data_IF_594471418059
#
_entry.id   IF_594471418059
#
_cell.length_a   1.000
_cell.length_b   1.000
_cell.length_c   1.000
_cell.angle_alpha   90.00
_cell.angle_beta   90.00
_cell.angle_gamma   90.00
#
_symmetry.space_group_name_H-M   'P 1'
#
loop_
_entity.id
_entity.type
_entity.pdbx_description
1 polymer ?
#
# COMPACT_ATOMS: atom_id res chain seq x y z
N UNK A 1 -4.05 12.86 -14.81
CA UNK A 1 -4.23 13.34 -13.56
C UNK A 1 -2.98 14.49 -13.25
N UNK A 2 -3.48 15.13 -12.89
CA UNK A 2 -2.17 16.58 -12.11
C UNK A 2 -1.52 16.12 -10.81
N UNK A 3 -0.61 16.55 -11.28
CA UNK A 3 0.57 15.78 -9.73
C UNK A 3 -0.21 16.55 -8.86
N UNK A 4 -0.65 17.37 -8.29
CA UNK A 4 -1.57 17.64 -6.94
C UNK A 4 -2.68 16.56 -6.80
N UNK A 5 -3.35 16.28 -7.05
CA UNK A 5 -4.11 15.07 -6.86
C UNK A 5 -3.80 14.01 -6.51
N UNK A 6 -2.81 13.77 -6.89
CA UNK A 6 -1.97 12.18 -7.15
C UNK A 6 -1.01 12.61 -5.18
N UNK A 7 -0.36 13.96 -5.16
CA UNK A 7 0.31 13.88 -3.82
C UNK A 7 -0.84 14.32 -2.86
N UNK A 8 -1.99 14.91 -3.02
CA UNK A 8 -2.82 15.10 -1.94
C UNK A 8 -3.37 13.68 -1.39
N UNK A 9 -3.54 12.68 -2.18
CA UNK A 9 -3.71 11.22 -1.90
C UNK A 9 -2.44 10.64 -0.80
N UNK A 10 -1.77 10.66 -1.41
CA UNK A 10 -0.60 10.03 -0.57
C UNK A 10 -0.13 10.58 0.50
N UNK A 11 -0.05 12.21 0.18
CA UNK A 11 0.07 13.01 2.12
C UNK A 11 -1.55 12.20 2.73
N UNK A 12 -2.31 11.95 2.95
CA UNK A 12 -3.49 12.05 3.42
C UNK A 12 -2.81 10.44 3.75
N UNK A 13 -2.51 9.41 3.28
CA UNK A 13 -2.49 8.27 3.70
C UNK A 13 -0.93 8.32 4.71
N UNK A 14 0.08 8.84 4.69
CA UNK A 14 1.11 9.29 5.19
C UNK A 14 0.84 9.84 6.50
N UNK A 15 -0.28 10.90 6.59
CA UNK A 15 -0.72 11.48 8.20
C UNK A 15 -1.33 10.30 8.72
N UNK A 16 -1.72 9.38 8.28
CA UNK A 16 -3.09 8.07 8.82
C UNK A 16 -1.72 7.18 9.49
N UNK A 17 -0.98 6.80 8.58
CA UNK A 17 0.11 5.85 8.90
C UNK A 17 0.94 6.54 9.86
N UNK A 18 1.01 7.65 10.06
CA UNK A 18 2.13 8.05 11.39
C UNK A 18 1.36 7.76 13.09
N UNK A 19 0.09 7.93 12.66
CA UNK A 19 -0.82 7.55 14.24
C UNK A 19 -1.12 5.59 14.27
N UNK A 20 -0.70 5.24 13.42
CA UNK A 20 -0.47 3.66 13.16
C UNK A 20 0.36 2.89 13.61
N UNK A 21 1.55 2.86 12.48
CA UNK A 21 3.12 2.62 12.34
C UNK A 21 3.93 3.33 13.45
N UNK A 22 4.48 1.97 14.59
CA UNK A 22 5.47 2.47 15.21
C UNK A 22 6.95 1.95 14.87
N UNK A 23 7.88 2.95 15.19
CA UNK A 23 9.72 2.33 15.05
C UNK A 23 9.36 0.44 15.27
N UNK A 24 10.27 -0.25 14.95
CA UNK A 24 10.24 -1.72 14.38
C UNK A 24 9.11 -2.45 14.20
N UNK A 25 7.76 -1.90 13.58
CA UNK A 25 6.81 -2.52 12.87
C UNK A 25 7.23 -2.92 11.59
N UNK A 26 6.51 -4.27 11.21
CA UNK A 26 6.64 -4.81 9.91
C UNK A 26 5.34 -4.16 9.13
N UNK A 27 5.90 -3.84 7.64
CA UNK A 27 4.98 -2.92 6.96
C UNK A 27 4.93 -3.37 5.46
N UNK A 28 3.72 -3.67 4.70
CA UNK A 28 3.99 -4.35 3.05
C UNK A 28 3.54 -3.03 2.65
N UNK A 29 4.12 -2.73 1.61
CA UNK A 29 3.91 -1.98 0.09
C UNK A 29 3.48 -2.80 -1.16
N UNK A 30 2.46 -2.81 -1.34
CA UNK A 30 1.67 -3.78 -2.22
C UNK A 30 2.04 -3.77 -3.42
N UNK A 31 2.30 -2.31 -3.77
CA UNK A 31 2.23 -1.45 -4.93
C UNK A 31 3.51 -0.53 -5.07
N UNK A 32 4.77 -1.54 -4.98
CA UNK A 32 5.83 -0.15 -4.95
C UNK A 32 6.16 1.03 -6.07
N UNK A 33 5.36 0.59 -7.42
CA UNK A 33 5.90 1.61 -8.38
C UNK A 33 7.43 2.39 -8.55
N UNK A 34 7.29 3.65 -8.35
CA UNK A 34 8.35 4.54 -8.14
C UNK A 34 8.91 4.34 -6.52
N UNK A 35 8.61 3.76 -5.68
CA UNK A 35 9.08 3.35 -4.47
C UNK A 35 8.83 4.33 -3.23
N UNK A 36 8.25 5.48 -3.69
CA UNK A 36 7.58 6.89 -2.86
C UNK A 36 7.09 5.98 -1.26
N UNK A 37 6.34 5.58 -1.58
CA UNK A 37 5.30 4.56 -0.03
C UNK A 37 6.17 3.55 0.37
N UNK A 38 7.35 2.81 -0.16
CA UNK A 38 8.04 2.08 0.49
C UNK A 38 9.37 3.09 0.95
N UNK A 39 9.48 3.63 0.39
CA UNK A 39 10.61 4.77 0.92
C UNK A 39 10.04 5.50 2.61
N UNK A 40 8.43 6.00 2.56
CA UNK A 40 7.89 6.78 3.22
C UNK A 40 7.90 5.72 4.72
N UNK A 41 7.61 4.49 4.57
CA UNK A 41 7.16 2.96 5.13
C UNK A 41 8.29 3.27 5.96
N UNK A 42 9.87 2.64 5.49
CA UNK A 42 11.07 1.97 5.80
C UNK A 42 11.24 3.93 6.98
N UNK A 43 11.18 4.98 6.50
CA UNK A 43 11.21 6.18 7.68
C UNK A 43 10.59 6.12 8.91
N UNK A 44 9.15 5.41 8.70
CA UNK A 44 8.65 4.96 9.92
C UNK A 44 8.87 4.07 10.85
N UNK A 45 9.03 2.77 10.05
CA UNK A 45 9.66 1.73 10.80
C UNK A 45 11.55 1.34 11.34
N UNK A 46 12.00 2.34 10.82
CA UNK A 46 13.45 2.17 10.85
C UNK A 46 14.25 3.03 12.15
N UNK A 47 14.62 2.35 13.15
CA UNK A 47 15.42 2.68 14.16
C UNK A 47 16.66 1.89 14.41
N UNK A 48 17.01 2.39 15.24
CA UNK A 48 18.52 1.90 16.16
C UNK A 48 18.37 -0.02 16.56
N UNK A 49 17.66 -0.28 16.52
CA UNK A 49 17.08 -1.84 16.78
C UNK A 49 17.30 -2.66 16.00
N UNK A 50 17.17 -2.03 14.43
CA UNK A 50 17.04 -2.82 12.96
C UNK A 50 15.43 -4.05 13.09
N UNK A 51 14.92 -3.94 14.23
CA UNK A 51 13.45 -4.83 13.62
C UNK A 51 12.85 -4.38 13.17
N UNK A 52 12.63 -3.13 12.56
CA UNK A 52 11.60 -2.74 11.60
C UNK A 52 11.50 -3.60 10.04
N UNK A 53 10.79 -3.92 9.19
CA UNK A 53 11.34 -4.42 8.17
C UNK A 53 9.36 -3.87 7.10
N UNK A 54 10.08 -4.04 5.43
CA UNK A 54 8.95 -3.31 4.51
C UNK A 54 9.29 -4.52 3.38
N UNK A 55 8.43 -5.07 3.62
CA UNK A 55 8.09 -5.80 2.33
C UNK A 55 7.34 -4.96 1.21
N UNK A 56 7.77 -5.56 -0.24
CA UNK A 56 7.55 -4.37 -0.95
C UNK A 56 7.39 -5.23 -2.35
N UNK A 57 6.10 -5.02 -3.32
CA UNK A 57 5.81 -6.03 -3.89
C UNK A 57 5.19 -5.50 -5.49
N UNK A 58 5.98 -5.35 -6.60
CA UNK A 58 4.88 -4.97 -8.23
C UNK A 58 5.76 -6.17 -8.89
N UNK A 59 4.71 -6.47 -10.00
CA UNK A 59 4.80 -7.38 -10.88
C UNK A 59 5.52 -6.69 -12.30
N UNK A 60 6.08 -5.21 -12.15
CA UNK A 60 6.48 -4.94 -13.45
C UNK A 60 8.14 -4.86 -12.42
N UNK A 61 9.44 -5.53 -13.42
CA UNK A 61 10.58 -5.42 -13.46
C UNK A 61 11.01 -3.63 -12.76
N UNK A 62 10.76 -3.08 -13.77
CA UNK A 62 11.09 -1.37 -14.14
C UNK A 62 10.47 -1.03 -12.50
N UNK A 63 9.71 -1.22 -11.75
CA UNK A 63 8.98 -0.91 -10.74
C UNK A 63 9.67 -1.33 -9.59
N UNK A 64 10.17 -2.46 -9.33
CA UNK A 64 11.13 -2.56 -8.65
C UNK A 64 12.61 -2.38 -8.61
N UNK A 65 12.92 -2.16 -10.01
CA UNK A 65 14.42 -1.12 -10.14
C UNK A 65 14.06 0.38 -9.77
N UNK A 66 13.02 0.66 -10.16
CA UNK A 66 13.16 2.53 -9.74
C UNK A 66 13.18 2.82 -8.38
N UNK A 67 12.24 1.70 -7.58
CA UNK A 67 12.49 1.17 -6.15
C UNK A 67 13.82 1.26 -5.51
N UNK A 68 14.11 -0.02 -6.31
CA UNK A 68 15.90 0.12 -5.44
C UNK A 68 16.47 1.24 -5.63
N UNK A 69 16.64 1.76 -7.06
CA UNK A 69 17.28 2.41 -7.36
C UNK A 69 16.99 4.32 -6.40
N UNK A 70 15.47 4.31 -6.10
CA UNK A 70 15.33 5.08 -4.92
C UNK A 70 15.78 5.30 -3.92
N UNK A 71 15.54 3.43 -3.34
CA UNK A 71 16.27 3.15 -1.97
C UNK A 71 17.60 3.73 -1.65
N UNK A 72 18.53 3.20 -2.48
CA UNK A 72 19.96 3.33 -3.10
C UNK A 72 20.45 4.45 -2.47
N UNK A 73 19.96 5.31 -3.10
CA UNK A 73 20.32 7.12 -3.28
C UNK A 73 19.66 7.36 -1.93
N UNK A 74 18.70 7.45 -1.47
CA UNK A 74 18.13 8.15 -0.18
C UNK A 74 18.83 7.14 1.34
N UNK A 75 19.28 6.00 1.23
CA UNK A 75 19.37 5.48 2.67
C UNK A 75 20.86 4.65 2.57
N UNK A 76 21.28 4.19 4.15
CA UNK A 76 22.56 3.82 4.32
C UNK A 76 22.32 2.60 4.04
N UNK A 77 22.88 1.61 3.90
CA UNK A 77 23.28 0.16 3.61
C UNK A 77 22.05 -0.61 4.76
N UNK A 78 22.63 -0.29 5.89
CA UNK A 78 21.80 -0.80 6.88
C UNK A 78 20.45 -0.36 7.13
N UNK A 79 20.27 0.10 6.48
CA UNK A 79 18.19 0.87 6.35
C UNK A 79 18.31 0.05 5.14
N UNK A 80 18.35 0.20 4.12
CA UNK A 80 18.23 -0.53 3.05
C UNK A 80 18.01 -2.36 3.27
N UNK A 81 18.46 -2.79 4.26
CA UNK A 81 18.63 -4.28 4.56
C UNK A 81 17.21 -4.39 5.08
N UNK A 82 16.42 -3.32 5.67
CA UNK A 82 15.07 -3.72 6.22
C UNK A 82 14.26 -3.72 5.14
N UNK A 83 14.09 -3.55 3.73
CA UNK A 83 13.52 -3.67 2.93
C UNK A 83 14.05 -4.79 1.95
N UNK A 84 12.91 -5.35 1.63
CA UNK A 84 12.66 -6.78 0.94
C UNK A 84 12.12 -6.28 -0.07
N UNK A 85 12.18 -6.90 -1.54
CA UNK A 85 11.11 -6.19 -2.78
C UNK A 85 10.92 -7.82 -3.40
N UNK A 86 9.98 -7.88 -4.07
CA UNK A 86 9.58 -9.19 -4.13
C UNK A 86 9.26 -9.11 -5.55
N UNK A 87 9.39 -9.80 -6.92
CA UNK A 87 8.83 -9.51 -8.48
C UNK A 87 7.40 -10.42 -8.65
N UNK A 88 6.20 -9.80 -7.99
CA UNK A 88 5.34 -11.00 -7.35
C UNK A 88 4.10 -9.93 -7.23
N UNK A 89 2.94 -10.55 -7.93
CA UNK A 89 1.48 -10.09 -7.55
C UNK A 89 1.51 -9.57 -6.25
N UNK A 90 0.73 -9.17 -5.98
CA UNK A 90 0.14 -8.78 -4.54
C UNK A 90 -0.52 -9.59 -3.73
N UNK A 91 -1.60 -10.16 -4.87
CA UNK A 91 -2.40 -11.73 -4.85
C UNK A 91 -1.38 -12.39 -3.88
N UNK A 92 -0.47 -12.97 -4.39
CA UNK A 92 0.70 -13.58 -3.64
C UNK A 92 1.08 -13.29 -2.35
N UNK A 93 0.99 -12.23 -1.79
CA UNK A 93 1.55 -11.87 -0.52
C UNK A 93 2.15 -12.68 0.59
N UNK A 94 0.82 -13.78 0.97
CA UNK A 94 1.22 -15.15 2.15
C UNK A 94 2.20 -15.39 1.81
N UNK A 95 2.45 -15.58 0.11
CA UNK A 95 3.55 -16.60 -0.14
C UNK A 95 5.04 -15.97 0.39
N UNK A 96 4.97 -14.62 0.37
CA UNK A 96 6.62 -14.04 0.70
C UNK A 96 6.30 -13.38 1.85
N UNK A 97 5.46 -13.25 2.86
CA UNK A 97 5.34 -12.57 3.83
C UNK A 97 5.28 -14.01 4.94
N UNK A 98 6.51 -13.62 5.64
CA UNK A 98 6.69 -15.15 7.02
C UNK A 98 5.68 -15.27 7.62
N UNK A 99 5.19 -16.61 8.11
CA UNK A 99 3.43 -16.48 8.46
C UNK A 99 3.56 -15.85 10.07
N UNK A 100 4.79 -15.95 10.62
CA UNK A 100 4.94 -15.29 12.01
C UNK A 100 5.09 -14.17 11.84
N UNK A 101 5.19 -13.10 10.73
CA UNK A 101 5.23 -12.05 11.20
C UNK A 101 3.76 -11.43 11.45
N UNK A 102 3.73 -10.57 12.32
CA UNK A 102 2.61 -9.52 12.46
C UNK A 102 2.92 -8.64 11.83
N UNK A 103 1.88 -8.05 11.05
CA UNK A 103 2.10 -7.23 9.97
C UNK A 103 0.88 -6.22 10.31
N UNK A 104 1.89 -4.31 10.23
CA UNK A 104 1.16 -3.28 10.51
C UNK A 104 0.16 -2.68 10.20
N UNK A 105 0.68 -2.79 9.01
CA UNK A 105 0.29 -1.45 7.84
C UNK A 105 0.52 -2.91 6.72
N UNK A 106 -0.96 -2.73 5.85
CA UNK A 106 -0.35 -3.00 3.97
C UNK A 106 -1.10 -1.82 3.29
N UNK A 107 -0.12 -1.44 2.34
CA UNK A 107 -0.71 -0.19 1.37
C UNK A 107 -1.16 -0.38 0.30
N UNK A 108 -2.06 0.11 -0.40
CA UNK A 108 -2.31 -0.26 -1.90
C UNK A 108 -2.10 1.27 -2.70
N UNK A 109 -1.41 1.52 -3.68
CA UNK A 109 -2.06 2.67 -4.58
C UNK A 109 -2.03 2.13 -5.68
N UNK A 110 -3.63 2.11 -5.90
CA UNK A 110 -4.14 0.75 -6.91
C UNK A 110 -4.36 2.00 -8.43
N UNK A 111 -3.57 1.16 -9.53
CA UNK A 111 -3.70 2.10 -10.71
C UNK A 111 -2.35 1.55 -11.31
N UNK A 112 -1.70 2.48 -12.14
CA UNK A 112 -0.64 2.04 -13.24
C UNK A 112 0.62 2.95 -12.79
N UNK A 113 2.00 2.25 -13.40
CA UNK A 113 3.01 2.99 -12.55
C UNK A 113 3.30 4.10 -13.32
N UNK A 114 3.46 5.37 -12.51
CA UNK A 114 3.62 6.70 -13.12
C UNK A 114 4.82 6.45 -14.09
N UNK A 115 4.86 6.92 -15.15
CA UNK A 115 5.68 6.63 -16.91
C UNK A 115 5.86 5.53 -17.33
N UNK A 116 5.39 4.01 -16.88
CA UNK A 116 5.62 3.31 -17.59
C UNK A 116 4.34 2.69 -18.25
N UNK A 117 3.98 1.64 -18.77
CA UNK A 117 3.15 1.12 -19.38
C UNK A 117 1.67 1.15 -18.42
N UNK A 118 0.68 2.11 -19.30
CA UNK A 118 -0.97 1.90 -18.66
C UNK A 118 -1.74 1.11 -18.70
N UNK A 119 -1.18 0.09 -20.09
CA UNK A 119 -2.17 -1.22 -20.02
C UNK A 119 -1.72 -2.19 -18.66
N UNK A 120 -0.34 -2.04 -18.54
CA UNK A 120 -0.32 -2.76 -16.55
C UNK A 120 -0.63 -2.08 -15.84
N UNK A 121 -1.79 -2.90 -15.37
CA UNK A 121 -2.32 -1.76 -14.24
C UNK A 121 -2.81 -3.06 -12.80
N UNK A 122 -3.51 -2.71 -12.06
CA UNK A 122 -4.01 -3.18 -11.11
C UNK A 122 -5.00 -3.71 -11.33
N UNK A 123 -5.92 -4.56 -11.30
CA UNK A 123 -7.22 -5.61 -11.46
C UNK A 123 -8.03 -5.33 -10.04
N UNK A 124 -9.45 -5.45 -10.42
CA UNK A 124 -10.23 -5.85 -9.03
C UNK A 124 -10.08 -7.07 -8.38
N UNK A 125 -10.28 -8.04 -9.82
CA UNK A 125 -9.22 -9.46 -9.00
C UNK A 125 -8.64 -9.59 -8.47
N UNK A 126 -7.34 -9.15 -8.87
CA UNK A 126 -6.08 -9.77 -8.00
C UNK A 126 -5.85 -8.38 -6.86
N UNK A 127 -6.66 -7.43 -6.79
CA UNK A 127 -6.79 -6.01 -5.59
C UNK A 127 -7.53 -7.24 -4.78
N UNK A 128 -8.73 -7.63 -4.64
CA UNK A 128 -9.86 -8.61 -3.92
C UNK A 128 -8.68 -9.55 -3.04
N UNK A 129 -8.00 -10.12 -3.62
CA UNK A 129 -7.39 -11.52 -3.11
C UNK A 129 -6.57 -10.98 -2.25
N UNK A 130 -5.80 -9.88 -3.13
CA UNK A 130 -4.40 -9.51 -1.76
C UNK A 130 -5.46 -8.93 -1.17
N UNK A 131 -6.64 -7.63 -0.48
CA UNK A 131 -7.28 -7.44 0.75
C UNK A 131 -8.09 -8.32 1.62
N UNK A 132 -7.95 -9.64 0.98
CA UNK A 132 -8.32 -10.80 1.83
C UNK A 132 -6.92 -11.32 1.88
N UNK A 133 -6.04 -11.49 1.99
CA UNK A 133 -4.39 -11.96 1.98
C UNK A 133 -4.41 -10.85 3.67
N UNK A 134 -4.33 -9.73 3.43
CA UNK A 134 -4.04 -8.30 3.95
C UNK A 134 -5.05 -8.92 5.48
N UNK A 135 -6.43 -9.12 5.37
CA UNK A 135 -7.32 -9.20 6.30
C UNK A 135 -6.87 -10.43 7.12
N UNK A 136 -5.96 -11.41 6.69
CA UNK A 136 -5.35 -12.23 7.40
C UNK A 136 -4.27 -12.18 8.11
N UNK A 137 -3.33 -11.89 7.46
CA UNK A 137 -1.78 -11.19 8.35
C UNK A 137 -2.14 -9.91 9.25
N UNK A 138 -2.56 -8.96 8.49
CA UNK A 138 -2.96 -7.57 9.39
C UNK A 138 -3.26 -7.82 10.75
N UNK A 139 -2.44 -7.29 12.08
CA UNK A 139 -2.63 -7.66 13.42
C UNK A 139 -3.66 -6.75 14.10
N UNK A 140 -4.07 -7.41 15.27
CA UNK A 140 -5.10 -6.16 15.60
C UNK A 140 -4.35 -4.27 16.33
N UNK A 141 -5.68 -3.73 16.12
CA UNK A 141 -4.67 -2.35 15.77
C UNK A 141 -4.11 -1.73 14.84
N UNK A 142 -3.87 -2.84 13.50
CA UNK A 142 -3.22 -2.69 12.16
C UNK A 142 -4.47 -2.07 11.05
N UNK A 143 -3.75 -1.54 10.09
CA UNK A 143 -4.39 -0.67 8.93
C UNK A 143 -3.82 -1.59 7.67
N UNK A 144 -5.51 -1.49 6.91
CA UNK A 144 -5.27 -1.65 6.07
C UNK A 144 -5.27 -0.48 4.88
N UNK A 145 -4.66 0.11 4.10
CA UNK A 145 -4.75 1.42 3.37
C UNK A 145 -4.56 1.96 1.78
N UNK A 146 -5.88 1.68 1.22
CA UNK A 146 -6.09 1.42 -0.18
C UNK A 146 -5.94 2.73 -1.17
N UNK A 147 -5.33 3.63 -1.61
CA UNK A 147 -5.48 4.58 -2.83
C UNK A 147 -5.89 4.23 -3.94
N UNK A 148 -7.11 4.52 -4.89
CA UNK A 148 -7.90 4.09 -5.50
C UNK A 148 -8.55 5.30 -6.57
N UNK A 149 -7.33 5.23 -8.06
CA UNK A 149 -7.64 6.61 -9.00
C UNK A 149 -9.19 6.11 -9.78
N UNK A 150 -9.73 6.39 -9.81
CA UNK A 150 -11.47 6.25 -9.96
C UNK A 150 -11.86 7.20 -11.59
N UNK A 151 -10.24 7.90 -11.79
CA UNK A 151 -10.42 8.55 -12.89
C UNK A 151 -10.45 8.17 -14.30
N UNK A 152 -10.78 6.68 -14.26
CA UNK A 152 -11.09 5.77 -15.47
C UNK A 152 -11.59 4.56 -15.60
N UNK A 153 -12.56 4.17 -16.65
CA UNK A 153 -13.29 2.91 -16.15
C UNK A 153 -12.71 1.80 -15.37
N UNK A 154 -11.50 1.19 -15.47
CA UNK A 154 -10.77 -0.29 -14.54
C UNK A 154 -10.74 0.74 -13.09
N UNK A 155 -10.16 1.71 -12.90
CA UNK A 155 -10.14 2.43 -11.89
C UNK A 155 -11.70 2.62 -11.10
N UNK A 156 -12.04 2.82 -11.96
CA UNK A 156 -13.98 2.55 -11.40
C UNK A 156 -14.28 1.67 -10.72
N UNK A 157 -14.19 0.37 -11.65
CA UNK A 157 -14.42 -1.02 -11.31
C UNK A 157 -13.57 -1.26 -10.09
N UNK A 158 -12.37 -1.46 -9.76
CA UNK A 158 -11.63 -1.75 -9.02
C UNK A 158 -12.03 -1.01 -7.34
N UNK A 159 -12.15 0.71 -7.52
CA UNK A 159 -12.82 1.04 -6.51
C UNK A 159 -14.41 0.56 -5.86
N UNK A 160 -15.40 0.14 -6.63
CA UNK A 160 -16.29 -0.17 -6.43
C UNK A 160 -16.12 -1.88 -5.81
N UNK A 161 -14.91 -2.48 -6.32
CA UNK A 161 -14.68 -3.87 -5.59
C UNK A 161 -14.26 -3.43 -4.51
N UNK A 162 -13.24 -2.43 -4.37
CA UNK A 162 -12.55 -2.41 -2.81
C UNK A 162 -13.32 -1.82 -1.77
N UNK A 163 -14.21 -0.91 -2.24
CA UNK A 163 -15.60 -0.37 -1.47
C UNK A 163 -16.42 -1.19 -0.58
N UNK A 164 -16.73 -2.22 -1.53
CA UNK A 164 -17.91 -3.73 -1.49
C UNK A 164 -17.25 -3.99 -0.47
N UNK A 165 -15.69 -4.50 -0.20
CA UNK A 165 -15.06 -5.19 0.64
C UNK A 165 -15.15 -5.04 1.26
N UNK A 166 -14.66 -3.61 1.73
CA UNK A 166 -14.48 -2.75 3.09
C UNK A 166 -15.47 -2.76 3.81
N UNK A 167 -16.98 -2.34 2.87
CA UNK A 167 -18.35 -2.31 3.38
C UNK A 167 -18.67 -3.58 3.84
N UNK A 168 -17.92 -4.59 3.68
CA UNK A 168 -18.89 -5.99 4.09
C UNK A 168 -17.93 -6.54 5.31
N UNK A 169 -16.98 -6.08 5.52
CA UNK A 169 -16.49 -6.19 6.78
C UNK A 169 -16.69 -6.02 7.90
N UNK A 170 -16.95 -7.06 8.91
CA UNK A 170 -17.87 -7.32 10.55
C UNK A 170 -17.28 -6.00 10.96
N UNK A 171 -18.35 -5.13 11.55
CA UNK A 171 -18.49 -3.86 12.39
C UNK A 171 -17.95 -4.06 14.25
N UNK A 172 -17.46 -5.50 14.24
CA UNK A 172 -17.38 -5.85 15.52
C UNK A 172 -15.88 -5.91 15.34
N UNK A 173 -14.84 -6.36 14.51
CA UNK A 173 -13.58 -6.46 14.13
C UNK A 173 -13.38 -5.20 13.73
N UNK A 174 -13.47 -4.61 12.65
CA UNK A 174 -13.24 -3.55 11.79
C UNK A 174 -13.93 -1.97 11.57
N UNK A 175 -13.02 -1.18 11.16
CA UNK A 175 -13.66 0.31 11.32
C UNK A 175 -13.15 0.43 10.08
N UNK A 176 -14.29 0.92 8.75
CA UNK A 176 -13.70 1.14 7.18
C UNK A 176 -14.15 2.56 7.31
N UNK A 177 -13.27 3.55 6.33
CA UNK A 177 -13.88 4.65 6.65
C UNK A 177 -12.93 5.27 4.52
N UNK A 178 -13.81 6.29 4.18
CA UNK A 178 -13.37 6.22 2.96
C UNK A 178 -13.21 8.10 2.59
N UNK A 179 -12.21 8.80 2.33
CA UNK A 179 -12.11 10.00 2.08
C UNK A 179 -12.04 10.17 0.83
N UNK A 180 -13.59 11.22 0.41
CA UNK A 180 -14.16 11.65 -1.14
C UNK A 180 -13.62 13.62 -1.25
N UNK A 181 -13.25 13.71 -1.88
CA UNK A 181 -13.05 15.28 -2.06
C UNK A 181 -14.55 15.45 -2.74
N UNK A 182 -15.04 16.76 -2.04
CA UNK A 182 -16.26 17.37 -2.70
C UNK A 182 -16.75 17.83 -4.29
N UNK A 183 -15.52 18.50 -4.28
CA UNK A 183 -15.23 19.42 -5.36
C UNK A 183 -14.64 18.40 -6.50
N UNK A 184 -13.87 17.40 -6.01
CA UNK A 184 -13.33 16.81 -7.36
C UNK A 184 -13.55 15.19 -7.31
N UNK A 185 -14.53 14.76 -7.65
CA UNK A 185 -15.13 13.75 -7.93
C UNK A 185 -14.47 12.76 -8.47
N UNK A 186 -13.57 12.91 -9.52
CA UNK A 186 -12.50 11.87 -10.21
C UNK A 186 -11.06 11.85 -9.22
N UNK A 187 -10.79 12.63 -8.45
CA UNK A 187 -9.88 12.37 -7.56
C UNK A 187 -9.50 11.29 -6.90
N UNK A 188 -8.57 10.78 -7.22
CA UNK A 188 -8.27 9.93 -5.90
C UNK A 188 -8.37 9.44 -4.60
N UNK A 189 -9.11 8.28 -4.12
CA UNK A 189 -10.46 8.11 -3.16
C UNK A 189 -9.38 7.25 -2.32
N UNK A 190 -8.95 7.89 -0.88
CA UNK A 190 -8.20 7.12 0.04
C UNK A 190 -9.21 6.19 0.86
N UNK A 191 -9.27 4.93 1.43
CA UNK A 191 -10.08 3.83 1.81
C UNK A 191 -8.86 3.18 2.85
N UNK A 192 -9.70 3.51 4.34
CA UNK A 192 -8.75 2.99 5.07
C UNK A 192 -9.81 1.79 6.02
N UNK A 193 -9.34 0.36 6.19
CA UNK A 193 -9.75 -0.22 6.91
C UNK A 193 -9.15 -1.17 8.03
N UNK A 194 -9.01 -0.18 9.50
CA UNK A 194 -8.94 -0.44 10.75
C UNK A 194 -9.10 -1.58 11.13
N UNK A 195 -8.15 -2.85 11.79
CA UNK A 195 -8.34 -3.94 12.64
C UNK A 195 -8.54 -3.65 13.72
N UNK A 196 -9.78 -3.64 14.42
CA UNK A 196 -9.93 -3.32 16.06
C UNK A 196 -8.56 -4.58 17.36
#
# INVERSE_FOLDING_TARGET
>A
MKWWDTFLGRRKQLIVWKHVVRRGDTVVDATCGNGYDTLAMLRLVADLSGKGRVFGMDIQEEALANTDSLLTQSLTPSEKELVKLFPTCHSKMEEVIPKDVLVRLVAFNLGYLPGGDKEISTVSETTLLALEAAGRIIEPGGLISAVVYVGHPKGREEFEAVQAFASGLSTEDWVCCKLQMLNRPLAPVPIFMFKR
#
